data_IF_969208582574
#
_entry.id   IF_969208582574
#
_cell.length_a   1.000
_cell.length_b   1.000
_cell.length_c   1.000
_cell.angle_alpha   90.00
_cell.angle_beta   90.00
_cell.angle_gamma   90.00
#
_symmetry.space_group_name_H-M   'P 1'
#
loop_
_entity.id
_entity.type
_entity.pdbx_description
1 polymer ?
#
# COMPACT_ATOMS: atom_id res chain seq x y z
N UNK A 1 10.60 3.14 34.32
CA UNK A 1 10.60 2.18 33.66
C UNK A 1 9.09 2.15 32.99
N UNK A 2 8.92 2.89 31.64
CA UNK A 2 7.31 3.03 30.98
C UNK A 2 7.44 2.21 29.75
N UNK A 3 6.41 0.66 30.16
CA UNK A 3 6.20 0.11 29.14
C UNK A 3 5.32 1.23 28.73
N UNK A 4 5.16 1.75 27.64
CA UNK A 4 4.53 2.11 26.54
C UNK A 4 3.39 1.04 26.12
N UNK A 5 2.14 1.14 26.25
CA UNK A 5 1.22 -0.20 26.11
C UNK A 5 1.27 0.07 24.85
N UNK A 6 1.98 -1.29 23.98
CA UNK A 6 2.25 -1.56 22.35
C UNK A 6 0.98 -1.75 21.68
N UNK A 7 0.15 -1.95 22.73
CA UNK A 7 -1.12 -1.90 21.96
C UNK A 7 -1.88 -0.23 21.79
N UNK A 8 -1.78 0.53 22.47
CA UNK A 8 -2.20 1.58 22.65
C UNK A 8 -1.84 2.12 21.03
N UNK A 9 -0.48 1.87 20.80
CA UNK A 9 0.19 2.52 19.55
C UNK A 9 -0.33 1.82 18.81
N UNK A 10 0.07 0.62 18.46
CA UNK A 10 -0.63 0.08 17.34
C UNK A 10 -2.66 0.85 17.07
N UNK A 11 -2.78 0.76 18.02
CA UNK A 11 -4.21 1.24 17.88
C UNK A 11 -4.62 2.35 17.29
N UNK A 12 -3.61 3.18 17.58
CA UNK A 12 -3.38 5.05 17.39
C UNK A 12 -3.88 5.29 16.08
N UNK A 13 -3.69 4.42 14.93
CA UNK A 13 -3.81 4.62 13.84
C UNK A 13 -5.27 4.26 13.13
N UNK A 14 -5.86 3.18 13.67
CA UNK A 14 -7.23 2.53 13.59
C UNK A 14 -7.88 3.45 14.17
N UNK A 15 -7.89 4.16 15.55
CA UNK A 15 -8.43 5.26 16.09
C UNK A 15 -9.05 6.44 15.48
N UNK A 16 -8.13 6.58 13.98
CA UNK A 16 -8.71 7.89 13.46
C UNK A 16 -9.05 7.42 12.15
N UNK A 17 -8.67 6.32 11.51
CA UNK A 17 -8.75 5.89 10.01
C UNK A 17 -9.76 4.27 10.31
N UNK A 18 -10.31 4.52 9.42
CA UNK A 18 -10.93 2.85 9.18
C UNK A 18 -9.92 1.71 9.42
N UNK A 19 -10.53 0.39 9.83
CA UNK A 19 -9.92 -0.36 9.62
C UNK A 19 -9.30 -0.83 8.38
N UNK A 20 -9.37 -0.38 7.82
CA UNK A 20 -9.13 -1.24 6.28
C UNK A 20 -7.71 -0.25 5.98
N UNK A 21 -7.27 0.52 7.00
CA UNK A 21 -6.03 1.25 6.29
C UNK A 21 -5.11 0.58 6.85
N UNK A 22 -4.91 -0.28 7.46
CA UNK A 22 -3.50 -1.10 7.53
C UNK A 22 -3.57 -2.15 6.20
N UNK A 23 -4.73 -2.84 5.71
CA UNK A 23 -4.63 -3.55 4.64
C UNK A 23 -4.06 -2.44 3.47
N UNK A 24 -4.83 -1.42 2.93
CA UNK A 24 -4.38 -0.25 2.27
C UNK A 24 -2.78 0.39 2.46
N UNK A 25 -2.30 0.82 3.19
CA UNK A 25 -0.83 0.70 3.39
C UNK A 25 0.25 -0.28 3.19
N UNK A 26 -0.28 -1.50 3.28
CA UNK A 26 0.56 -2.98 3.49
C UNK A 26 1.19 -2.99 1.79
N UNK A 27 -0.25 -2.52 0.91
CA UNK A 27 -0.26 -3.27 -0.35
C UNK A 27 0.87 -1.84 -0.99
N UNK A 28 1.37 -1.07 -0.62
CA UNK A 28 2.46 -0.10 -1.00
C UNK A 28 3.85 -0.57 -1.05
N UNK A 29 4.59 -0.79 -2.21
CA UNK A 29 5.89 -1.38 -2.12
C UNK A 29 6.96 -0.76 -1.35
N UNK A 30 6.72 0.97 -1.14
CA UNK A 30 7.71 1.25 -1.25
C UNK A 30 8.07 1.87 0.24
N UNK A 31 9.17 2.41 0.73
CA UNK A 31 9.39 2.13 2.10
C UNK A 31 9.09 3.43 2.44
N UNK A 32 8.33 3.05 3.78
CA UNK A 32 7.35 4.21 4.40
C UNK A 32 7.31 4.53 6.16
N UNK A 33 6.97 5.46 7.03
CA UNK A 33 6.65 4.80 8.03
C UNK A 33 5.36 6.37 8.29
N UNK A 34 4.58 5.72 9.20
CA UNK A 34 4.03 6.83 9.93
C UNK A 34 4.17 7.44 11.01
N UNK A 35 4.25 8.29 12.02
CA UNK A 35 4.21 8.51 13.19
C UNK A 35 3.04 9.29 13.85
N UNK A 36 2.73 9.62 15.33
CA UNK A 36 1.42 9.92 15.93
C UNK A 36 2.17 10.98 16.68
N UNK A 37 2.12 12.05 16.02
CA UNK A 37 2.62 13.37 17.22
C UNK A 37 1.49 13.43 18.49
N UNK A 38 0.56 13.16 18.29
CA UNK A 38 -0.24 13.32 19.48
C UNK A 38 0.04 12.09 20.98
N UNK A 39 0.95 11.22 20.44
CA UNK A 39 2.11 10.58 21.37
C UNK A 39 3.28 10.94 21.69
N UNK A 40 3.30 10.85 23.15
CA UNK A 40 4.93 11.56 23.45
C UNK A 40 5.86 10.59 22.78
N UNK A 41 7.26 11.19 22.48
CA UNK A 41 7.89 11.12 21.74
C UNK A 41 7.84 10.73 20.89
N UNK A 42 6.80 10.71 19.70
CA UNK A 42 6.36 10.43 17.79
C UNK A 42 6.52 9.39 17.94
N UNK A 43 6.32 8.67 18.04
CA UNK A 43 6.35 7.19 17.98
C UNK A 43 5.61 7.08 16.47
N UNK A 44 6.67 5.96 15.90
CA UNK A 44 5.87 5.13 15.12
C UNK A 44 4.82 4.38 14.69
N UNK A 45 3.60 4.16 14.31
CA UNK A 45 2.26 3.67 14.92
C UNK A 45 2.27 2.82 13.38
N UNK A 46 2.80 3.00 12.08
CA UNK A 46 3.43 2.32 10.94
C UNK A 46 4.44 2.42 10.53
N UNK A 47 4.76 0.99 9.69
CA UNK A 47 6.04 0.80 8.67
C UNK A 47 5.44 -0.15 7.88
N UNK A 48 5.74 0.03 6.73
CA UNK A 48 5.64 -0.03 5.30
C UNK A 48 6.69 -1.29 5.06
N UNK A 49 6.05 -2.47 4.56
CA UNK A 49 6.73 -3.97 3.88
C UNK A 49 8.28 -3.42 3.37
N UNK A 50 8.01 -2.45 1.99
CA UNK A 50 8.91 -1.72 1.33
C UNK A 50 10.59 -0.99 2.70
N UNK A 51 9.74 -0.64 3.90
CA UNK A 51 10.39 0.00 4.98
C UNK A 51 11.36 -1.20 5.62
N UNK A 52 10.79 -1.97 5.62
CA UNK A 52 10.87 -3.08 6.91
C UNK A 52 12.10 -4.07 5.80
N UNK A 53 12.15 -4.73 4.75
CA UNK A 53 12.73 -5.06 3.72
C UNK A 53 14.37 -4.10 3.14
N UNK A 54 13.79 -2.38 3.46
CA UNK A 54 15.01 -1.88 3.22
C UNK A 54 16.45 -1.97 4.55
N UNK A 55 15.33 -1.93 5.68
CA UNK A 55 16.16 -1.25 6.84
C UNK A 55 16.83 -2.44 7.87
N UNK A 56 16.47 -3.55 7.39
CA UNK A 56 16.50 -5.30 7.88
C UNK A 56 15.75 -5.44 9.80
N UNK A 57 15.02 -4.20 9.65
CA UNK A 57 14.13 -4.38 11.33
C UNK A 57 12.63 -5.23 11.20
N UNK A 58 12.53 -5.99 12.10
CA UNK A 58 11.30 -6.55 12.24
C UNK A 58 10.48 -4.84 12.82
N UNK A 59 9.14 -5.52 12.52
CA UNK A 59 7.99 -4.81 12.59
C UNK A 59 7.74 -4.26 14.31
N UNK A 60 7.87 -5.53 14.63
CA UNK A 60 8.10 -5.60 16.42
C UNK A 60 8.80 -4.70 17.40
N UNK A 61 10.21 -4.15 16.11
CA UNK A 61 11.24 -3.43 16.96
C UNK A 61 11.07 -1.90 16.59
N UNK A 62 10.26 -1.88 15.39
CA UNK A 62 10.20 -1.01 15.07
C UNK A 62 8.75 -0.12 15.25
N UNK A 63 7.32 -0.70 15.25
CA UNK A 63 6.56 -0.31 15.97
C UNK A 63 6.25 0.57 17.33
N UNK A 64 6.16 1.70 18.17
CA UNK A 64 6.27 2.28 19.11
C UNK A 64 7.85 3.24 19.44
N UNK A 65 8.63 2.89 18.56
CA UNK A 65 9.85 3.33 18.48
C UNK A 65 10.16 4.89 17.50
N UNK A 66 10.87 5.70 17.95
CA UNK A 66 11.09 7.23 17.41
C UNK A 66 12.10 6.47 16.27
N UNK A 67 11.52 7.14 14.77
CA UNK A 67 12.90 7.71 14.07
C UNK A 67 14.51 7.98 14.40
N UNK A 68 14.71 8.39 15.60
CA UNK A 68 16.20 8.55 16.10
C UNK A 68 17.16 6.73 15.91
N UNK A 69 15.69 6.06 15.93
CA UNK A 69 16.65 4.60 16.33
C UNK A 69 17.40 4.34 15.11
N UNK A 70 16.89 5.35 13.75
CA UNK A 70 17.85 4.76 12.87
C UNK A 70 19.09 5.40 12.43
N UNK A 71 19.32 6.39 13.34
CA UNK A 71 20.49 7.09 13.67
C UNK A 71 21.82 6.40 13.76
N UNK A 72 22.94 6.98 13.82
CA UNK A 72 24.27 6.52 14.07
C UNK A 72 25.36 7.24 14.07
N UNK A 73 26.67 6.95 14.40
CA UNK A 73 27.44 8.27 14.77
C UNK A 73 28.06 8.82 13.84
N UNK A 74 27.49 8.48 12.05
CA UNK A 74 27.89 9.07 10.93
C UNK A 74 26.22 10.21 10.64
N UNK A 75 25.39 10.03 11.28
CA UNK A 75 24.43 11.09 10.91
C UNK A 75 24.53 12.18 11.15
N UNK A 76 24.45 13.13 10.20
CA UNK A 76 24.11 14.50 10.45
C UNK A 76 23.92 15.19 11.81
N UNK A 77 24.04 15.33 12.21
CA UNK A 77 23.31 16.83 13.31
C UNK A 77 22.66 17.49 12.98
N UNK A 78 22.56 18.49 11.77
CA UNK A 78 22.31 19.36 11.16
C UNK A 78 21.04 18.88 10.53
N UNK A 79 21.13 17.81 9.66
CA UNK A 79 20.02 17.40 9.20
C UNK A 79 19.10 16.40 10.15
N UNK A 80 19.23 16.37 11.14
CA UNK A 80 18.59 15.88 12.15
C UNK A 80 17.74 17.17 13.03
N UNK A 81 18.53 18.31 12.80
CA UNK A 81 18.06 19.60 13.47
C UNK A 81 17.11 20.13 12.50
N UNK A 82 17.09 19.77 10.98
CA UNK A 82 15.87 20.41 10.31
C UNK A 82 15.03 19.78 10.25
N UNK A 83 15.17 17.87 10.29
CA UNK A 83 13.72 17.12 10.81
C UNK A 83 13.23 18.09 11.71
N UNK A 84 14.00 18.19 13.05
CA UNK A 84 12.91 18.51 14.14
C UNK A 84 12.60 19.46 14.43
N UNK A 85 12.99 20.85 13.39
CA UNK A 85 12.56 22.18 13.04
C UNK A 85 11.17 22.07 12.09
N UNK A 86 11.21 21.00 11.27
CA UNK A 86 10.45 20.88 9.98
C UNK A 86 8.52 20.51 11.18
N UNK A 87 9.38 19.32 11.79
CA UNK A 87 8.22 18.44 12.63
C UNK A 87 8.03 19.97 13.36
N UNK A 88 8.15 20.55 13.81
CA UNK A 88 7.89 21.74 15.00
C UNK A 88 6.71 23.17 13.90
N UNK A 89 7.42 23.14 12.91
CA UNK A 89 6.68 23.74 12.07
C UNK A 89 5.70 23.57 11.18
N UNK A 90 5.88 22.11 11.69
CA UNK A 90 4.28 21.40 10.96
C UNK A 90 4.40 21.27 9.31
N UNK A 91 5.82 21.33 8.51
CA UNK A 91 6.01 21.54 7.33
C UNK A 91 6.57 20.59 6.59
N UNK A 92 6.44 20.40 5.17
CA UNK A 92 6.84 19.53 4.37
C UNK A 92 8.29 19.34 4.39
N UNK A 93 9.51 18.39 4.49
CA UNK A 93 10.51 18.50 4.33
C UNK A 93 11.13 17.50 3.25
N UNK A 94 12.48 17.46 2.70
CA UNK A 94 12.82 16.76 1.72
C UNK A 94 14.97 17.11 2.41
N UNK A 95 15.35 15.86 2.66
CA UNK A 95 16.31 16.02 2.87
C UNK A 95 17.35 14.62 2.84
N UNK A 96 18.55 14.94 2.72
CA UNK A 96 19.04 13.63 2.39
C UNK A 96 19.92 13.22 3.73
N UNK A 97 19.60 12.09 4.41
CA UNK A 97 19.93 11.46 5.48
C UNK A 97 20.98 10.35 5.79
N UNK A 98 21.88 10.23 6.22
CA UNK A 98 22.92 9.13 6.64
C UNK A 98 22.03 8.02 7.86
N UNK A 99 21.46 6.93 7.23
CA UNK A 99 20.85 6.25 8.54
C UNK A 99 21.43 4.78 8.61
N UNK A 100 20.92 3.74 10.10
CA UNK A 100 21.45 2.67 9.59
C UNK A 100 20.51 1.30 10.01
N UNK A 101 21.26 0.12 9.07
CA UNK A 101 20.24 -0.94 8.83
C UNK A 101 20.27 -1.62 10.39
N UNK A 102 19.70 -2.82 10.33
CA UNK A 102 19.27 -3.57 11.82
C UNK A 102 21.01 -3.94 11.82
N UNK A 103 21.54 -4.37 11.16
CA UNK A 103 23.30 -5.06 10.88
C UNK A 103 23.74 -3.98 11.00
N UNK A 104 23.79 -2.94 11.32
CA UNK A 104 24.49 -1.33 11.87
C UNK A 104 25.37 -1.18 10.27
N UNK A 105 25.03 -1.63 9.15
CA UNK A 105 25.44 -1.50 7.59
C UNK A 105 24.86 0.36 7.49
N UNK A 106 25.83 1.54 7.32
CA UNK A 106 24.91 2.91 7.09
C UNK A 106 24.61 2.67 5.70
N UNK A 107 23.34 3.83 5.25
CA UNK A 107 22.88 3.80 4.04
C UNK A 107 22.28 5.43 3.67
N UNK A 108 22.69 5.87 2.79
CA UNK A 108 21.80 6.77 2.39
C UNK A 108 20.62 6.92 1.77
N UNK A 109 19.69 7.83 2.32
CA UNK A 109 18.05 7.62 1.90
C UNK A 109 17.80 9.37 1.22
N UNK A 110 16.93 9.67 0.66
CA UNK A 110 16.61 10.61 0.65
C UNK A 110 14.99 10.30 1.92
N UNK A 111 15.35 11.62 2.68
CA UNK A 111 13.64 11.19 3.83
C UNK A 111 12.76 12.59 3.69
N UNK A 112 11.71 11.72 2.94
CA UNK A 112 10.71 12.94 2.31
C UNK A 112 9.37 13.12 3.84
N UNK A 113 9.47 13.71 4.45
CA UNK A 113 8.38 13.82 5.95
C UNK A 113 7.03 14.78 5.09
N UNK A 114 6.13 14.33 5.57
CA UNK A 114 5.21 14.95 5.25
C UNK A 114 3.85 15.19 6.12
N UNK A 115 3.38 16.13 6.63
CA UNK A 115 2.19 16.33 8.05
C UNK A 115 1.28 15.78 7.12
N UNK A 116 0.23 15.00 7.96
CA UNK A 116 -1.37 14.62 7.57
C UNK A 116 -1.90 15.29 8.46
N UNK A 117 -3.11 16.08 7.71
CA UNK A 117 -3.85 16.98 8.63
C UNK A 117 -5.23 16.36 8.78
N UNK A 118 -6.11 16.23 10.04
CA UNK A 118 -7.01 15.98 10.00
C UNK A 118 -8.17 16.36 8.88
N UNK A 119 -9.29 16.18 8.64
CA UNK A 119 -10.89 16.55 7.59
C UNK A 119 -11.55 17.57 8.63
N UNK A 120 -11.03 18.83 9.06
CA UNK A 120 -12.04 19.40 10.27
C UNK A 120 -12.26 20.88 9.63
N UNK A 121 -13.20 21.66 9.60
CA UNK A 121 -13.58 22.75 9.27
C UNK A 121 -12.98 23.88 10.06
N UNK A 122 -11.94 24.42 9.48
CA UNK A 122 -11.35 25.70 9.51
C UNK A 122 -9.83 25.39 10.52
N UNK A 123 -9.33 24.38 11.02
CA UNK A 123 -8.29 24.63 12.00
C UNK A 123 -7.52 23.37 11.36
N UNK A 124 -5.96 23.77 10.96
CA UNK A 124 -4.91 22.57 10.45
C UNK A 124 -4.50 22.20 11.79
N UNK A 125 -4.95 20.90 12.12
CA UNK A 125 -4.20 19.91 12.92
C UNK A 125 -3.56 19.03 12.58
N UNK A 126 -2.52 18.77 12.82
CA UNK A 126 -1.35 17.66 12.44
C UNK A 126 -2.04 16.45 12.92
N UNK A 127 -2.37 15.07 12.63
CA UNK A 127 -2.91 13.81 13.48
C UNK A 127 -1.32 12.62 13.30
N UNK A 128 -0.64 13.24 11.75
CA UNK A 128 0.13 12.20 11.65
C UNK A 128 1.86 12.73 10.82
N UNK A 129 2.42 12.21 10.96
CA UNK A 129 3.85 12.47 10.11
C UNK A 129 3.78 11.27 9.42
N UNK A 130 3.84 11.11 7.62
CA UNK A 130 4.34 10.46 6.81
C UNK A 130 5.88 10.35 6.68
N UNK A 131 6.52 9.63 6.47
CA UNK A 131 7.93 9.94 6.07
C UNK A 131 8.00 8.74 4.68
N UNK A 132 8.40 9.25 3.79
CA UNK A 132 8.74 8.28 2.78
C UNK A 132 10.10 8.68 2.72
N UNK A 133 10.84 7.15 2.15
CA UNK A 133 12.36 7.19 2.36
C UNK A 133 12.68 6.41 1.30
N UNK A 134 13.84 7.16 0.19
CA UNK A 134 14.12 6.45 -1.09
C UNK A 134 15.48 6.15 -1.09
N UNK A 135 16.16 5.49 -0.97
CA UNK A 135 17.84 5.05 -1.01
C UNK A 135 18.33 5.82 -2.18
N UNK A 136 19.44 6.42 -2.02
CA UNK A 136 20.53 7.16 -2.73
C UNK A 136 21.47 6.11 -3.39
N UNK A 137 21.88 5.71 -4.12
CA UNK A 137 22.83 4.73 -4.83
C UNK A 137 23.70 5.35 -5.04
N UNK A 138 25.25 4.77 -4.92
CA UNK A 138 26.08 4.95 -4.82
C UNK A 138 26.50 5.35 -6.30
N UNK A 139 26.67 7.05 -6.57
CA UNK A 139 26.67 7.27 -8.51
C UNK A 139 28.48 7.40 -8.66
N UNK A 140 28.87 5.97 -9.61
CA UNK A 140 30.36 6.21 -9.98
C UNK A 140 30.94 7.49 -10.45
N UNK A 141 31.86 8.04 -10.22
CA UNK A 141 32.27 9.19 -10.94
C UNK A 141 32.48 8.53 -12.39
N UNK A 142 31.54 9.05 -13.10
CA UNK A 142 32.15 9.19 -14.52
C UNK A 142 33.02 9.94 -14.69
N UNK A 143 34.11 9.10 -15.02
CA UNK A 143 35.62 9.78 -15.61
C UNK A 143 35.27 10.61 -16.51
N UNK A 144 34.89 11.66 -17.08
CA UNK A 144 34.63 12.61 -17.89
C UNK A 144 36.05 12.10 -18.88
N UNK A 145 36.52 11.62 -19.66
CA UNK A 145 37.42 11.76 -20.56
C UNK A 145 36.87 12.37 -21.83
N UNK A 146 37.40 13.73 -21.11
CA UNK A 146 37.97 14.61 -21.87
C UNK A 146 38.68 14.03 -22.98
N UNK A 147 38.05 13.75 -24.30
CA UNK A 147 38.98 13.94 -25.74
C UNK A 147 39.49 15.01 -25.61
N UNK A 148 40.91 15.62 -25.34
CA UNK A 148 41.50 16.51 -25.84
C UNK A 148 42.38 15.70 -27.00
N UNK A 149 41.73 15.86 -28.43
CA UNK A 149 42.25 16.23 -29.63
C UNK A 149 42.55 17.86 -29.58
N UNK A 150 43.57 17.94 -29.27
CA UNK A 150 44.90 18.57 -29.99
C UNK A 150 46.11 18.80 -29.34
N UNK A 151 47.37 18.20 -30.19
CA UNK A 151 48.49 19.10 -29.48
C UNK A 151 48.61 20.05 -29.42
N UNK A 152 49.54 21.31 -28.33
CA UNK A 152 51.24 21.29 -28.50
C UNK A 152 51.65 21.63 -27.34
N UNK A 153 53.11 21.69 -27.49
CA UNK A 153 53.67 21.76 -25.92
C UNK A 153 53.84 23.04 -25.34
N UNK A 154 54.12 22.77 -23.62
CA UNK A 154 55.42 23.41 -23.26
C UNK A 154 55.54 22.64 -21.86
N UNK A 155 56.77 22.17 -21.80
CA UNK A 155 57.45 22.39 -20.34
C UNK A 155 57.18 22.44 -18.59
N UNK A 156 57.77 21.26 -18.42
CA UNK A 156 58.39 21.29 -17.03
C UNK A 156 57.82 21.78 -15.46
N UNK A 157 58.52 20.49 -14.47
CA UNK A 157 58.95 20.51 -13.13
C UNK A 157 58.12 19.53 -12.66
N UNK A 158 58.47 18.66 -11.77
CA UNK A 158 59.25 18.49 -10.54
C UNK A 158 58.09 17.64 -9.35
N UNK A 159 58.38 16.12 -9.68
CA UNK A 159 58.92 15.33 -8.39
C UNK A 159 58.35 15.68 -6.82
N UNK A 160 57.12 14.74 -6.75
CA UNK A 160 57.43 13.82 -4.98
C UNK A 160 56.84 12.74 -5.23
N UNK A 161 57.47 11.76 -5.27
CA UNK A 161 57.08 10.34 -4.40
C UNK A 161 57.19 10.67 -3.03
N UNK A 162 55.89 10.32 -2.33
CA UNK A 162 56.36 9.82 -0.81
C UNK A 162 55.09 8.53 -0.75
N UNK A 163 55.55 7.29 -1.28
CA UNK A 163 55.11 6.18 -0.72
C UNK A 163 54.77 6.37 0.95
N UNK A 164 53.66 6.57 1.77
CA UNK A 164 53.76 6.21 2.95
C UNK A 164 53.07 5.12 3.15
N UNK A 165 52.94 4.26 3.51
CA UNK A 165 52.57 2.93 4.18
C UNK A 165 51.49 3.27 5.23
N UNK A 166 50.44 3.56 4.97
CA UNK A 166 49.58 3.74 6.18
C UNK A 166 48.85 2.55 6.74
N UNK A 167 49.29 1.41 7.26
CA UNK A 167 47.77 0.71 8.28
C UNK A 167 46.98 1.17 8.48
N UNK A 168 46.14 1.55 7.95
CA UNK A 168 44.80 2.47 8.23
C UNK A 168 43.33 1.17 8.00
N UNK A 169 43.38 1.03 9.19
CA UNK A 169 42.15 -0.09 10.11
C UNK A 169 41.01 1.64 9.48
N UNK A 170 41.02 1.69 8.17
CA UNK A 170 40.03 2.93 7.62
C UNK A 170 38.43 2.60 8.29
N UNK A 171 38.38 3.28 9.29
CA UNK A 171 36.69 3.76 8.76
C UNK A 171 36.41 3.91 7.74
N UNK A 172 35.70 3.55 6.85
CA UNK A 172 35.20 3.56 5.56
C UNK A 172 33.98 4.76 5.92
N UNK A 173 34.80 6.02 6.49
CA UNK A 173 33.39 7.35 6.10
C UNK A 173 32.49 7.77 4.89
N UNK A 174 31.56 6.70 5.04
CA UNK A 174 30.58 6.73 3.81
C UNK A 174 30.45 8.04 3.48
N UNK A 175 31.02 8.70 2.60
CA UNK A 175 31.14 9.66 1.93
C UNK A 175 29.23 10.19 1.47
N UNK A 176 29.08 11.73 1.28
CA UNK A 176 28.00 12.49 1.65
C UNK A 176 27.42 12.44 0.50
N UNK A 177 26.10 12.11 0.53
CA UNK A 177 25.26 11.65 -0.72
C UNK A 177 24.06 12.81 -1.07
N UNK A 178 24.07 13.13 -2.00
CA UNK A 178 23.15 14.53 -2.36
C UNK A 178 21.90 13.31 -3.10
N UNK A 179 20.54 13.65 -2.92
CA UNK A 179 19.79 12.56 -4.10
C UNK A 179 19.11 13.89 -4.70
N UNK A 180 18.96 12.79 -5.97
CA UNK A 180 18.85 13.87 -7.69
C UNK A 180 17.46 14.10 -7.82
N UNK A 181 16.92 14.73 -8.54
CA UNK A 181 15.84 15.21 -9.33
C UNK A 181 14.75 14.09 -9.29
N UNK A 182 15.38 12.44 -9.78
CA UNK A 182 14.26 11.59 -9.76
C UNK A 182 13.90 10.77 -8.42
N UNK A 183 15.03 10.92 -7.13
CA UNK A 183 14.75 10.32 -6.13
C UNK A 183 13.69 11.44 -5.40
N UNK A 184 13.44 12.74 -5.77
CA UNK A 184 12.74 13.67 -5.17
C UNK A 184 11.32 13.57 -5.78
N UNK A 185 11.61 13.56 -7.05
CA UNK A 185 10.09 13.37 -7.97
C UNK A 185 9.38 12.15 -7.49
N UNK A 186 10.26 11.09 -6.83
CA UNK A 186 9.53 9.35 -6.88
C UNK A 186 9.12 9.67 -5.66
N UNK A 187 9.90 10.51 -4.61
CA UNK A 187 9.22 10.70 -2.99
C UNK A 187 8.17 11.07 -2.96
N UNK A 188 8.23 12.44 -3.72
CA UNK A 188 6.43 12.90 -4.01
C UNK A 188 5.32 12.54 -4.60
N UNK A 189 5.60 11.80 -5.76
CA UNK A 189 4.69 11.04 -5.97
C UNK A 189 4.25 9.84 -5.09
N UNK A 190 4.86 9.37 -4.33
CA UNK A 190 4.61 8.20 -3.46
C UNK A 190 4.12 8.49 -2.29
N UNK A 191 4.27 9.72 -1.52
CA UNK A 191 3.92 10.57 -0.71
C UNK A 191 2.32 10.91 -0.84
N UNK A 192 1.99 11.78 -2.20
CA UNK A 192 1.15 11.69 -2.63
C UNK A 192 -0.48 10.27 -2.88
N UNK A 193 0.79 9.28 -3.29
CA UNK A 193 -0.80 8.54 -3.19
C UNK A 193 -0.86 7.95 -1.90
N UNK A 194 0.06 7.38 -1.23
CA UNK A 194 -0.31 7.30 0.63
C UNK A 194 -1.19 8.36 1.14
N UNK A 195 -0.82 9.65 1.29
CA UNK A 195 -1.77 11.02 1.10
C UNK A 195 -2.98 10.61 0.95
N UNK A 196 -3.47 10.36 -0.31
CA UNK A 196 -4.59 10.29 -0.75
C UNK A 196 -5.17 9.01 0.27
N UNK A 197 -4.70 7.54 0.24
CA UNK A 197 -4.83 6.80 0.68
C UNK A 197 -5.54 7.12 2.46
N UNK A 198 -4.84 7.51 2.82
CA UNK A 198 -5.09 7.81 4.10
C UNK A 198 -6.13 8.89 4.52
N UNK A 199 -6.44 9.82 3.32
CA UNK A 199 -7.53 10.81 3.38
C UNK A 199 -8.91 9.88 2.95
N UNK A 200 -9.27 9.10 2.06
CA UNK A 200 -10.02 8.13 1.80
C UNK A 200 -10.55 7.31 2.70
N UNK A 201 -9.43 6.43 3.60
CA UNK A 201 -10.14 5.97 5.15
C UNK A 201 -10.24 6.58 6.06
N UNK A 202 -10.29 8.07 6.17
CA UNK A 202 -10.42 8.80 7.42
C UNK A 202 -11.81 8.20 8.13
N UNK A 203 -11.96 8.27 9.13
CA UNK A 203 -12.98 8.26 10.14
C UNK A 203 -13.51 10.10 9.62
N UNK A 204 -14.41 10.72 9.13
CA UNK A 204 -14.82 11.70 9.05
C UNK A 204 -15.41 12.14 10.43
N UNK A 205 -14.74 12.85 11.05
CA UNK A 205 -15.70 13.31 12.13
C UNK A 205 -16.59 14.45 12.35
N UNK A 206 -18.19 13.86 11.75
CA UNK A 206 -19.33 14.76 11.94
C UNK A 206 -19.65 15.28 10.59
N UNK A 207 -20.29 14.33 9.74
CA UNK A 207 -21.47 15.28 9.20
C UNK A 207 -21.89 15.73 7.71
N UNK A 208 -21.11 15.52 6.75
CA UNK A 208 -21.61 15.83 5.42
C UNK A 208 -20.75 14.00 4.30
N UNK A 209 -21.91 13.76 3.78
CA UNK A 209 -21.61 12.52 2.78
C UNK A 209 -20.92 13.36 1.30
N UNK A 210 -19.82 12.73 1.21
CA UNK A 210 -19.32 12.06 -0.07
C UNK A 210 -18.71 10.46 0.10
N UNK A 211 -20.35 9.90 0.13
CA UNK A 211 -20.52 8.93 -0.73
C UNK A 211 -19.66 7.49 -0.40
N UNK A 212 -18.50 7.27 0.37
CA UNK A 212 -17.46 5.95 1.01
C UNK A 212 -18.51 5.42 2.17
N UNK A 213 -18.92 4.34 1.84
CA UNK A 213 -19.46 3.33 3.19
C UNK A 213 -18.17 2.26 2.99
N UNK A 214 -17.18 2.64 3.44
CA UNK A 214 -15.88 1.13 3.66
C UNK A 214 -16.72 0.34 4.18
N UNK A 215 -16.58 -0.69 3.69
CA UNK A 215 -17.21 -2.24 4.34
C UNK A 215 -16.66 -2.07 5.52
N UNK A 216 -16.60 -3.51 6.77
CA UNK A 216 -15.93 -3.84 7.64
C UNK A 216 -14.63 -4.85 7.20
N UNK A 217 -13.44 -4.91 7.24
CA UNK A 217 -12.81 -5.78 6.86
C UNK A 217 -12.86 -6.86 7.27
N UNK A 218 -12.50 -7.80 6.09
CA UNK A 218 -12.50 -9.27 6.13
C UNK A 218 -11.49 -9.93 7.05
N UNK A 219 -11.54 -10.95 7.88
CA UNK A 219 -10.64 -11.46 9.00
C UNK A 219 -9.33 -11.79 8.12
N UNK A 220 -8.11 -11.54 8.59
CA UNK A 220 -7.02 -12.19 8.03
C UNK A 220 -6.74 -13.43 7.36
N UNK A 221 -7.65 -14.76 7.91
CA UNK A 221 -7.86 -15.61 7.41
C UNK A 221 -8.68 -15.88 6.33
N UNK A 222 -9.16 -14.95 6.32
CA UNK A 222 -10.00 -15.00 5.05
C UNK A 222 -9.73 -14.63 3.91
N UNK A 223 -8.84 -13.27 3.94
CA UNK A 223 -8.05 -12.25 2.85
C UNK A 223 -7.00 -13.23 2.24
N UNK A 224 -6.23 -14.10 3.29
CA UNK A 224 -5.15 -15.25 2.86
C UNK A 224 -5.56 -16.21 2.06
N UNK A 225 -7.10 -17.06 2.29
CA UNK A 225 -7.47 -17.68 1.78
C UNK A 225 -8.03 -17.27 0.11
N UNK A 226 -8.59 -16.22 0.17
CA UNK A 226 -9.12 -15.54 -1.24
C UNK A 226 -8.03 -15.02 -1.87
N UNK A 227 -6.91 -15.09 -1.03
CA UNK A 227 -5.57 -14.21 -1.95
C UNK A 227 -4.34 -15.92 -3.00
N UNK A 228 -5.01 -16.85 -2.47
CA UNK A 228 -4.63 -17.91 -3.22
C UNK A 228 -5.49 -18.43 -4.39
N UNK A 229 -6.28 -17.68 -4.48
CA UNK A 229 -7.21 -17.34 -6.26
C UNK A 229 -6.90 -17.03 -6.87
N UNK A 230 -6.22 -17.10 -8.89
CA UNK A 230 -5.48 -16.69 -9.27
C UNK A 230 -6.58 -16.26 -10.10
N UNK A 231 -7.93 -16.63 -10.43
CA UNK A 231 -9.13 -16.21 -10.86
C UNK A 231 -9.83 -14.48 -10.66
N UNK A 232 -9.96 -14.09 -11.29
CA UNK A 232 -10.53 -12.84 -11.73
C UNK A 232 -12.23 -12.69 -10.95
N UNK A 233 -11.85 -12.32 -9.50
CA UNK A 233 -13.10 -11.99 -8.83
C UNK A 233 -13.41 -10.54 -7.90
N UNK A 234 -14.64 -10.72 -7.35
CA UNK A 234 -15.21 -9.57 -6.13
C UNK A 234 -15.43 -10.16 -5.34
N UNK A 235 -15.71 -10.03 -3.96
CA UNK A 235 -16.72 -9.95 -2.90
C UNK A 235 -17.20 -8.65 -3.02
N UNK A 236 -18.43 -9.07 -3.13
CA UNK A 236 -19.48 -7.39 -2.61
C UNK A 236 -20.71 -8.03 -1.21
N UNK A 237 -20.82 -7.37 -0.37
CA UNK A 237 -21.59 -7.36 0.57
C UNK A 237 -23.01 -6.47 0.39
N UNK A 238 -24.55 -7.63 0.27
CA UNK A 238 -25.64 -7.18 0.12
C UNK A 238 -26.26 -6.31 1.10
N UNK A 239 -24.79 -6.51 2.64
CA UNK A 239 -26.20 -5.44 3.68
C UNK A 239 -25.96 -4.39 3.83
N UNK A 240 -24.53 -4.08 3.08
CA UNK A 240 -23.96 -2.85 2.94
C UNK A 240 -24.80 -1.77 2.01
N UNK A 241 -24.90 -0.59 1.92
CA UNK A 241 -25.82 0.39 1.10
C UNK A 241 -25.31 0.20 -0.04
N UNK A 242 -25.66 -0.04 -1.03
CA UNK A 242 -25.25 -0.32 -2.36
C UNK A 242 -24.53 -1.68 -2.91
N UNK A 243 -24.21 -2.28 -2.14
CA UNK A 243 -23.76 -3.36 -2.17
C UNK A 243 -22.10 -3.24 -3.03
N UNK A 244 -21.50 -2.80 -1.70
CA UNK A 244 -19.50 -2.42 -1.97
C UNK A 244 -19.05 -3.68 -2.36
N UNK A 245 -17.66 -3.84 -2.88
CA UNK A 245 -17.22 -4.54 -3.12
C UNK A 245 -15.96 -4.73 -1.69
N UNK A 246 -16.19 -5.46 -1.44
CA UNK A 246 -15.40 -6.06 0.02
C UNK A 246 -14.10 -6.32 -0.08
N UNK A 247 -13.97 -7.36 -1.48
CA UNK A 247 -12.69 -7.88 -1.44
C UNK A 247 -12.81 -7.65 -3.25
N UNK A 248 -11.60 -7.48 -3.91
CA UNK A 248 -10.91 -7.69 -4.89
C UNK A 248 -9.89 -8.56 -5.22
N UNK A 249 -9.78 -9.64 -6.11
CA UNK A 249 -8.36 -10.76 -6.55
C UNK A 249 -7.54 -9.68 -7.03
N UNK A 250 -6.34 -9.98 -7.14
CA UNK A 250 -5.37 -9.54 -8.14
C UNK A 250 -5.76 -9.70 -9.82
N UNK A 251 -6.26 -11.25 -9.33
CA UNK A 251 -6.82 -10.88 -11.40
C UNK A 251 -8.31 -10.25 -11.84
N UNK A 252 -8.72 -9.99 -10.51
CA UNK A 252 -9.80 -8.71 -11.04
C UNK A 252 -8.73 -7.20 -11.28
N UNK A 253 -7.80 -6.65 -10.46
CA UNK A 253 -6.73 -5.60 -10.96
C UNK A 253 -5.90 -6.01 -12.12
N UNK A 254 -6.08 -6.57 -12.51
CA UNK A 254 -4.95 -7.34 -13.42
C UNK A 254 -5.83 -6.83 -14.91
N UNK A 255 -7.08 -7.13 -14.77
CA UNK A 255 -7.86 -7.41 -15.91
C UNK A 255 -8.62 -6.09 -15.98
N UNK A 256 -9.03 -5.09 -14.79
CA UNK A 256 -9.66 -3.89 -15.11
C UNK A 256 -8.89 -2.82 -14.73
N UNK A 257 -7.26 -2.44 -14.43
CA UNK A 257 -6.20 -1.84 -14.55
C UNK A 257 -7.01 -1.27 -13.05
N UNK A 258 -7.65 -1.09 -12.22
CA UNK A 258 -8.23 -0.65 -11.22
C UNK A 258 -6.92 -1.66 -9.99
N UNK A 259 -6.48 -0.71 -9.06
CA UNK A 259 -6.03 -1.37 -8.00
C UNK A 259 -6.97 -1.50 -6.65
N UNK A 260 -6.68 -2.42 -6.14
CA UNK A 260 -7.72 -2.91 -4.86
C UNK A 260 -8.51 -1.39 -3.99
N UNK A 261 -7.26 -0.98 -3.85
CA UNK A 261 -7.82 0.60 -2.96
C UNK A 261 -8.67 1.32 -3.94
N UNK A 262 -8.65 1.24 -5.10
CA UNK A 262 -9.49 2.40 -6.08
C UNK A 262 -10.97 1.71 -6.00
N UNK A 263 -11.53 0.28 -5.91
CA UNK A 263 -12.30 -0.26 -6.00
C UNK A 263 -13.21 -0.90 -4.49
N UNK A 264 -12.40 -1.38 -3.73
CA UNK A 264 -13.06 -1.12 -1.79
C UNK A 264 -14.04 -0.21 -1.99
N UNK A 265 -15.32 -0.55 -1.36
CA UNK A 265 -16.41 0.52 -1.07
C UNK A 265 -17.38 1.13 -1.92
N UNK A 266 -16.92 0.13 -3.23
CA UNK A 266 -17.56 1.04 -4.54
C UNK A 266 -18.40 -0.28 -5.15
N UNK A 267 -19.68 0.33 -5.47
CA UNK A 267 -20.23 -1.31 -6.38
C UNK A 267 -19.52 -0.89 -7.77
N UNK A 268 -19.66 -2.35 -8.29
CA UNK A 268 -19.08 -2.34 -9.10
C UNK A 268 -19.59 -1.89 -10.97
N UNK A 269 -20.93 -1.12 -10.78
CA UNK A 269 -21.19 -0.30 -11.89
C UNK A 269 -20.12 0.67 -12.48
N UNK A 270 -19.25 0.80 -11.81
CA UNK A 270 -18.31 2.00 -12.14
C UNK A 270 -17.36 0.88 -13.37
N UNK A 271 -17.21 -0.10 -13.60
CA UNK A 271 -16.83 -1.17 -15.06
C UNK A 271 -18.28 -0.68 -16.16
N UNK A 272 -19.14 -0.17 -16.09
CA UNK A 272 -20.25 0.18 -16.92
C UNK A 272 -20.12 1.12 -17.87
N UNK A 273 -20.16 1.64 -19.46
CA UNK A 273 -20.26 2.56 -19.93
C UNK A 273 -21.18 2.49 -20.94
N UNK A 274 -21.03 3.57 -22.01
CA UNK A 274 -22.11 3.70 -22.94
C UNK A 274 -22.79 2.29 -23.57
N UNK A 275 -21.93 1.31 -23.78
CA UNK A 275 -22.47 0.52 -24.52
C UNK A 275 -22.63 -0.28 -23.67
N UNK A 276 -22.87 -0.52 -22.56
CA UNK A 276 -23.23 -1.39 -21.13
C UNK A 276 -25.01 -1.87 -22.11
N UNK A 277 -25.24 -2.76 -22.29
CA UNK A 277 -26.83 -2.67 -22.23
C UNK A 277 -27.34 -2.85 -21.09
N UNK A 278 -28.75 -2.10 -21.26
CA UNK A 278 -29.27 -2.38 -19.63
C UNK A 278 -30.26 -3.15 -19.23
N UNK A 279 -30.48 -3.94 -20.25
CA UNK A 279 -31.17 -5.18 -20.20
C UNK A 279 -30.87 -6.48 -19.62
N UNK A 280 -29.05 -6.49 -19.28
CA UNK A 280 -28.48 -7.30 -19.30
C UNK A 280 -28.11 -6.60 -17.73
N UNK A 281 -28.03 -5.37 -17.43
CA UNK A 281 -28.05 -5.14 -16.05
C UNK A 281 -29.28 -5.39 -15.30
N UNK A 282 -30.53 -4.93 -15.70
CA UNK A 282 -32.00 -5.75 -15.17
C UNK A 282 -32.13 -7.34 -14.57
N UNK A 283 -31.24 -7.94 -15.58
CA UNK A 283 -31.31 -9.10 -15.41
C UNK A 283 -30.30 -9.61 -14.06
N UNK A 284 -29.61 -9.15 -14.03
CA UNK A 284 -28.10 -8.99 -12.66
C UNK A 284 -28.98 -8.51 -11.63
N UNK A 285 -29.97 -7.21 -11.54
CA UNK A 285 -30.70 -6.62 -11.09
C UNK A 285 -31.54 -8.02 -10.37
N UNK A 286 -32.16 -8.63 -11.33
CA UNK A 286 -33.75 -9.34 -10.73
C UNK A 286 -32.97 -10.74 -10.28
N UNK A 287 -31.66 -10.89 -10.72
CA UNK A 287 -31.59 -12.54 -10.19
C UNK A 287 -30.71 -12.47 -9.10
N UNK A 288 -30.21 -10.63 -8.53
CA UNK A 288 -29.98 -10.84 -6.89
C UNK A 288 -31.07 -10.67 -6.42
N UNK A 289 -32.12 -9.65 -6.37
CA UNK A 289 -33.40 -9.46 -5.67
C UNK A 289 -33.98 -11.34 -5.74
N UNK A 290 -34.07 -12.17 -6.37
CA UNK A 290 -34.29 -13.20 -6.06
C UNK A 290 -32.89 -14.31 -5.63
N UNK A 291 -31.98 -13.68 -5.21
CA UNK A 291 -31.30 -14.84 -4.41
C UNK A 291 -30.52 -15.71 -5.30
N UNK A 292 -30.63 -15.61 -6.60
CA UNK A 292 -29.76 -16.75 -7.30
C UNK A 292 -28.78 -16.41 -8.54
N UNK A 293 -27.87 -17.53 -8.38
CA UNK A 293 -26.44 -17.10 -9.24
C UNK A 293 -27.20 -16.74 -10.64
N UNK A 294 -26.76 -15.66 -11.86
CA UNK A 294 -27.00 -15.49 -12.97
C UNK A 294 -25.46 -15.57 -13.68
N UNK A 295 -25.53 -15.95 -14.95
CA UNK A 295 -24.37 -15.70 -15.72
C UNK A 295 -24.73 -14.90 -17.04
N UNK A 296 -23.95 -14.32 -17.62
CA UNK A 296 -24.60 -12.75 -17.93
C UNK A 296 -23.21 -12.50 -19.28
N UNK A 297 -23.41 -11.88 -20.32
CA UNK A 297 -22.01 -11.48 -20.56
C UNK A 297 -22.65 -9.53 -21.59
N UNK A 298 -22.20 -9.00 -20.75
CA UNK A 298 -21.93 -7.23 -21.25
C UNK A 298 -20.83 -6.70 -21.22
N UNK A 299 -20.80 -5.87 -21.87
CA UNK A 299 -19.37 -5.19 -22.18
C UNK A 299 -19.42 -4.14 -21.36
N UNK A 300 -18.22 -4.12 -20.83
CA UNK A 300 -17.61 -3.26 -19.19
C UNK A 300 -16.32 -2.28 -19.65
N UNK A 301 -15.81 -1.87 -19.06
CA UNK A 301 -14.57 -0.56 -19.53
C UNK A 301 -13.34 -0.60 -18.33
N UNK A 302 -12.35 -0.36 -18.68
CA UNK A 302 -11.28 -0.47 -18.13
C UNK A 302 -11.00 0.92 -17.63
N UNK A 303 -10.05 1.24 -16.90
CA UNK A 303 -9.42 2.21 -16.09
C UNK A 303 -9.28 3.29 -17.43
N UNK A 304 -8.27 2.72 -17.97
CA UNK A 304 -7.89 3.68 -19.48
C UNK A 304 -9.05 3.38 -19.95
N UNK A 305 -10.42 3.17 -19.98
CA UNK A 305 -11.56 3.66 -20.53
C UNK A 305 -11.52 2.15 -22.31
N UNK A 306 -10.76 1.44 -21.67
CA UNK A 306 -10.49 0.50 -23.24
C UNK A 306 -12.30 -0.19 -23.08
N UNK A 307 -12.85 -0.84 -23.79
CA UNK A 307 -13.76 -1.75 -24.03
C UNK A 307 -13.50 -3.42 -23.72
N UNK A 308 -14.06 -4.05 -23.01
CA UNK A 308 -13.98 -5.70 -23.04
C UNK A 308 -15.05 -6.68 -22.88
N UNK A 309 -15.62 -7.40 -23.62
CA UNK A 309 -16.79 -8.21 -23.09
C UNK A 309 -16.14 -8.93 -22.14
N UNK A 310 -16.98 -8.92 -21.23
CA UNK A 310 -17.51 -9.10 -19.84
C UNK A 310 -18.31 -10.89 -19.59
N UNK A 311 -17.55 -11.76 -19.71
CA UNK A 311 -18.08 -13.04 -18.92
C UNK A 311 -18.15 -12.72 -17.26
N UNK A 312 -19.34 -12.66 -16.80
CA UNK A 312 -19.71 -12.31 -15.60
C UNK A 312 -20.55 -13.79 -15.22
N UNK A 313 -20.07 -14.28 -14.29
CA UNK A 313 -21.03 -15.09 -12.89
C UNK A 313 -21.23 -14.73 -11.70
N UNK A 314 -22.09 -14.07 -10.99
CA UNK A 314 -22.54 -14.04 -10.30
C UNK A 314 -23.11 -14.78 -9.27
N UNK A 315 -22.64 -14.93 -7.74
CA UNK A 315 -23.27 -16.39 -7.45
C UNK A 315 -23.42 -15.84 -5.76
N UNK A 316 -25.02 -16.11 -4.94
CA UNK A 316 -24.77 -15.89 -3.49
C UNK A 316 -24.01 -16.71 -2.95
N UNK A 317 -22.98 -16.06 -1.88
CA UNK A 317 -21.66 -16.83 -0.55
C UNK A 317 -22.70 -17.03 0.94
N UNK A 318 -22.77 -18.01 1.03
CA UNK A 318 -23.83 -18.36 2.29
C UNK A 318 -22.99 -19.06 3.50
N UNK A 319 -22.90 -17.99 4.48
CA UNK A 319 -22.27 -18.79 5.94
C UNK A 319 -22.80 -19.78 5.92
N UNK A 320 -22.08 -20.52 7.45
CA UNK A 320 -22.44 -21.71 8.05
C UNK A 320 -24.00 -21.80 8.19
N UNK A 321 -24.79 -20.22 8.67
CA UNK A 321 -26.14 -20.34 8.61
C UNK A 321 -26.93 -20.60 7.84
N UNK A 322 -26.64 -20.55 6.33
CA UNK A 322 -26.88 -20.35 4.97
C UNK A 322 -27.75 -19.16 4.74
N UNK A 323 -27.13 -17.97 5.44
CA UNK A 323 -27.87 -17.11 5.42
C UNK A 323 -26.79 -16.10 4.20
N UNK A 324 -27.16 -15.38 3.19
CA UNK A 324 -26.38 -14.92 2.18
C UNK A 324 -25.05 -13.95 2.95
N UNK A 325 -23.92 -13.94 2.66
CA UNK A 325 -22.71 -13.30 3.57
C UNK A 325 -22.28 -12.15 2.75
N UNK A 326 -22.23 -12.56 1.26
CA UNK A 326 -21.80 -12.09 0.26
C UNK A 326 -22.00 -12.61 -1.37
N UNK A 327 -22.01 -11.93 -2.39
CA UNK A 327 -22.50 -12.03 -3.51
C UNK A 327 -20.89 -12.26 -4.45
N UNK A 328 -20.18 -13.46 -4.88
CA UNK A 328 -19.47 -13.45 -5.40
C UNK A 328 -19.44 -12.97 -6.71
N UNK A 329 -18.32 -12.34 -7.64
CA UNK A 329 -19.04 -11.77 -9.09
C UNK A 329 -17.11 -12.06 -9.23
N UNK A 330 -17.43 -13.44 -10.53
CA UNK A 330 -16.57 -13.74 -11.59
C UNK A 330 -16.13 -13.27 -12.85
N UNK A 331 -14.95 -12.64 -13.38
CA UNK A 331 -15.34 -12.11 -14.49
C UNK A 331 -14.15 -12.96 -15.42
N UNK A 332 -13.95 -13.05 -16.86
CA UNK A 332 -13.70 -13.94 -17.88
C UNK A 332 -13.47 -12.75 -18.88
N UNK A 333 -12.38 -12.38 -19.26
CA UNK A 333 -12.42 -11.27 -20.78
C UNK A 333 -13.21 -12.48 -22.04
N UNK A 334 -13.57 -12.34 -23.10
CA UNK A 334 -14.26 -12.78 -24.21
C UNK A 334 -12.98 -13.25 -24.90
N UNK A 335 -12.31 -14.13 -25.40
CA UNK A 335 -11.29 -14.42 -26.53
C UNK A 335 -9.81 -14.35 -25.62
N UNK A 336 -10.20 -13.89 -24.10
CA UNK A 336 -8.58 -14.27 -23.59
C UNK A 336 -7.95 -15.69 -23.73
N UNK A 337 -6.69 -15.67 -24.16
CA UNK A 337 -5.93 -16.65 -24.38
C UNK A 337 -5.23 -17.51 -23.37
N UNK A 338 -6.16 -17.71 -21.97
CA UNK A 338 -5.79 -18.19 -20.77
C UNK A 338 -6.05 -19.79 -20.87
N UNK A 339 -3.77 -19.71 -21.34
CA UNK A 339 -3.53 -21.38 -21.61
C UNK A 339 -3.97 -22.48 -20.71
N UNK A 340 -4.76 -22.31 -19.41
CA UNK A 340 -5.10 -22.97 -18.73
C UNK A 340 -5.99 -24.18 -18.59
N UNK A 341 -5.32 -25.15 -19.31
CA UNK A 341 -6.28 -26.48 -18.90
C UNK A 341 -7.49 -27.02 -19.77
N UNK A 342 -7.91 -26.05 -21.29
CA UNK A 342 -9.01 -26.45 -21.87
C UNK A 342 -10.28 -26.65 -21.53
N UNK A 343 -10.73 -25.97 -20.40
CA UNK A 343 -11.52 -25.59 -19.14
C UNK A 343 -12.33 -24.41 -19.98
N UNK A 344 -13.58 -24.84 -19.99
CA UNK A 344 -15.00 -23.59 -20.55
C UNK A 344 -14.87 -22.78 -19.58
N UNK A 345 -15.26 -21.44 -20.06
CA UNK A 345 -15.34 -20.32 -19.33
C UNK A 345 -16.22 -20.63 -17.71
N UNK A 346 -17.44 -21.27 -18.46
CA UNK A 346 -18.24 -21.32 -17.51
C UNK A 346 -17.69 -22.43 -15.99
N UNK A 347 -16.86 -23.67 -16.36
CA UNK A 347 -16.50 -24.60 -15.68
C UNK A 347 -15.46 -23.64 -14.75
N UNK A 348 -14.82 -22.62 -15.09
CA UNK A 348 -13.36 -21.74 -14.57
C UNK A 348 -13.98 -20.68 -13.59
N UNK A 349 -15.05 -20.03 -14.10
CA UNK A 349 -16.23 -19.40 -13.04
C UNK A 349 -16.77 -20.20 -12.14
N UNK A 350 -17.30 -21.40 -12.21
CA UNK A 350 -17.73 -22.07 -11.13
C UNK A 350 -16.94 -23.10 -10.46
N UNK A 351 -15.52 -23.33 -10.59
CA UNK A 351 -14.35 -23.67 -10.08
C UNK A 351 -14.13 -22.36 -8.73
N UNK A 352 -14.05 -21.16 -9.16
CA UNK A 352 -13.71 -20.19 -8.56
C UNK A 352 -14.85 -19.82 -7.92
N UNK A 353 -15.95 -19.55 -7.57
CA UNK A 353 -16.99 -20.10 -6.59
C UNK A 353 -17.10 -21.06 -6.03
N UNK A 354 -16.23 -22.13 -6.27
CA UNK A 354 -16.54 -23.46 -4.98
C UNK A 354 -15.05 -22.86 -4.46
N UNK A 355 -13.91 -22.54 -4.74
CA UNK A 355 -12.71 -22.10 -3.84
C UNK A 355 -13.38 -21.01 -3.07
N UNK A 356 -14.26 -19.94 -3.43
CA UNK A 356 -14.57 -19.05 -2.65
C UNK A 356 -15.44 -19.35 -1.93
N UNK A 357 -16.54 -20.27 -1.65
CA UNK A 357 -17.71 -20.82 -1.20
C UNK A 357 -17.03 -21.56 0.10
N UNK A 358 -15.55 -22.48 -0.33
CA UNK A 358 -15.11 -23.12 0.55
C UNK A 358 -14.40 -22.00 1.68
N UNK A 359 -14.22 -20.98 0.76
CA UNK A 359 -13.24 -20.36 1.96
C UNK A 359 -13.96 -19.19 3.41
N UNK A 360 -15.57 -18.91 2.77
CA UNK A 360 -16.27 -18.06 3.41
C UNK A 360 -16.88 -18.90 4.58
N UNK A 361 -17.39 -20.38 4.18
CA UNK A 361 -17.22 -21.48 4.92
C UNK A 361 -16.40 -21.78 6.30
N UNK A 362 -15.41 -22.23 5.96
CA UNK A 362 -14.29 -22.57 6.73
C UNK A 362 -14.06 -21.70 8.22
N UNK A 363 -14.62 -20.28 7.92
CA UNK A 363 -14.44 -19.14 8.91
C UNK A 363 -15.64 -18.77 10.12
N UNK A 364 -16.85 -19.43 9.25
CA UNK A 364 -18.25 -19.76 9.83
C UNK A 364 -18.29 -20.68 10.91
N UNK A 365 -17.25 -21.44 11.06
CA UNK A 365 -17.37 -22.51 11.63
C UNK A 365 -16.13 -22.71 12.51
N UNK A 366 -15.10 -21.31 12.62
CA UNK A 366 -14.36 -21.36 13.63
C UNK A 366 -14.89 -20.80 14.59
N UNK A 367 -15.49 -19.69 14.61
CA UNK A 367 -16.28 -19.19 15.70
C UNK A 367 -16.96 -19.60 17.00
N UNK A 368 -17.44 -20.96 16.50
CA UNK A 368 -18.31 -22.11 17.72
C UNK A 368 -17.91 -22.42 18.46
N UNK A 369 -16.13 -23.11 18.87
CA UNK A 369 -15.93 -23.69 19.61
C UNK A 369 -15.51 -22.77 20.92
N UNK A 370 -16.06 -22.05 21.73
CA UNK A 370 -15.23 -21.30 22.68
C UNK A 370 -16.66 -21.10 24.00
N UNK A 371 -17.70 -22.25 23.89
CA UNK A 371 -18.26 -22.43 25.55
C UNK A 371 -17.82 -23.52 26.30
N UNK A 372 -17.17 -22.81 27.18
CA UNK A 372 -16.83 -23.59 28.14
C UNK A 372 -18.31 -24.25 28.86
N UNK A 373 -18.09 -25.33 28.64
CA UNK A 373 -18.79 -26.25 29.67
C UNK A 373 -18.34 -26.61 31.10
N UNK A 374 -18.97 -25.56 32.23
CA UNK A 374 -18.71 -26.19 33.64
C UNK A 374 -18.02 -27.13 34.05
#
# INVERSE_FOLDING_TARGET
METCDHRAVADSLTSRYCDWVHDALEDFPDAFLITDPAIAGHPIVFASRGFLSMSGYASEEVVGRNGRMFQGPGTSRRSVMEIREAIREERTLQISLLNYRRDGSPHWILFHLCPVFAPCDGHRRVVHFLSVQIPIPKRSRRTVVVSTTCRDAMRMDADLELDLANDDRGFEVEEWREAGEWEKEKAASVAGEILSALARYGKLSSGKRAGVVLPRPLSSALNISLGRIKQSFVLTDPHLPDMPIVYASDGFSSLTGYSRLEVLGRNCRFLNGPGTDTKVLNQIKDSIKAEKACAVRLLNYRKDRSPFWNLLHISPVRNASGKIAFYVGVQIEEGSKSNEHGLSPEMRQLGTVGQVKVAVRSISSGAGTSRLSS
#
